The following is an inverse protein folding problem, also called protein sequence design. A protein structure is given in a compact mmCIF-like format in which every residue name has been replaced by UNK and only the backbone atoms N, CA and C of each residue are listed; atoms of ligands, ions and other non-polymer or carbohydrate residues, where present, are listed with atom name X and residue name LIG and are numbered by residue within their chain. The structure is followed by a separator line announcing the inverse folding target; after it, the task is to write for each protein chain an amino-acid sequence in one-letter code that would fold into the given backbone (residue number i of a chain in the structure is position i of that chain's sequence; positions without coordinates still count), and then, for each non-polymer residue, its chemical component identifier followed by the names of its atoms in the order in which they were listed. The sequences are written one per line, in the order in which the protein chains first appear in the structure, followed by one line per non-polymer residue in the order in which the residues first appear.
data_IF_117223636355
#
_entry.id   IF_117223636355
#
_cell.length_a   1.000
_cell.length_b   1.000
_cell.length_c   1.000
_cell.angle_alpha   90.00
_cell.angle_beta   90.00
_cell.angle_gamma   90.00
#
_symmetry.space_group_name_H-M   'P 1'
#
loop_
_entity.id
_entity.type
_entity.pdbx_description
1 polymer ?
#
# COMPACT_ATOMS: atom_id res chain seq x y z
N UNK A 1 37.85 -11.37 44.07
CA UNK A 1 38.02 -10.21 42.78
C UNK A 1 36.76 -10.66 42.24
N UNK A 2 36.00 -10.14 42.14
CA UNK A 2 34.76 -10.56 41.51
C UNK A 2 34.36 -9.30 39.80
N UNK A 3 35.16 -9.81 38.88
CA UNK A 3 34.87 -9.16 37.62
C UNK A 3 33.10 -9.41 37.31
N UNK A 4 32.26 -8.14 38.02
CA UNK A 4 31.43 -8.05 37.77
C UNK A 4 31.42 -8.07 36.00
N UNK A 5 31.06 -9.24 35.14
CA UNK A 5 30.68 -8.93 34.02
C UNK A 5 28.94 -8.37 33.32
N UNK A 6 28.69 -7.27 34.17
CA UNK A 6 27.55 -7.07 33.77
C UNK A 6 27.64 -6.60 32.39
N UNK A 7 27.41 -7.79 31.60
CA UNK A 7 26.50 -7.19 30.35
C UNK A 7 25.70 -6.27 30.27
N UNK A 8 25.91 -5.10 30.35
CA UNK A 8 25.07 -4.13 30.07
C UNK A 8 24.10 -4.54 28.59
N UNK A 9 23.01 -4.73 29.27
CA UNK A 9 21.96 -5.44 27.93
C UNK A 9 21.84 -3.76 27.96
N UNK A 10 22.34 -3.29 27.05
CA UNK A 10 21.68 -2.09 26.02
C UNK A 10 20.28 -2.10 26.04
N UNK A 11 19.37 -1.73 26.80
CA UNK A 11 17.71 -1.91 26.63
C UNK A 11 18.20 -0.42 25.59
N UNK A 12 17.85 -1.14 24.16
CA UNK A 12 17.69 -0.91 23.45
C UNK A 12 15.95 0.06 23.72
N UNK A 13 16.32 1.35 23.84
CA UNK A 13 15.15 2.15 23.98
C UNK A 13 14.33 1.56 22.74
N UNK A 14 12.86 1.76 22.85
CA UNK A 14 12.53 1.21 21.71
C UNK A 14 12.50 2.34 21.07
N UNK A 15 13.29 2.65 20.28
CA UNK A 15 13.26 4.04 19.00
C UNK A 15 12.19 4.02 18.65
N UNK A 16 10.81 4.65 19.19
CA UNK A 16 9.82 5.13 18.05
C UNK A 16 10.42 5.72 17.27
N UNK A 17 11.07 5.14 16.79
CA UNK A 17 11.35 5.00 14.80
C UNK A 17 9.70 4.02 14.74
N UNK A 18 8.57 4.82 14.21
CA UNK A 18 7.67 4.48 13.50
C UNK A 18 7.96 4.26 11.94
N UNK A 19 9.18 4.35 11.92
CA UNK A 19 9.31 3.54 10.52
C UNK A 19 9.93 1.71 10.60
N UNK A 20 9.66 1.67 11.86
CA UNK A 20 10.34 0.03 11.82
C UNK A 20 9.35 -0.54 11.63
N UNK A 21 7.85 -0.58 11.79
CA UNK A 21 7.02 -1.27 11.71
C UNK A 21 6.60 -1.74 10.27
N UNK A 22 7.29 -3.06 9.96
CA UNK A 22 6.65 -3.35 8.57
C UNK A 22 5.20 -3.34 8.63
N UNK A 23 5.25 -2.75 7.46
CA UNK A 23 3.15 -2.60 7.20
C UNK A 23 2.97 -3.60 6.65
N UNK A 24 1.75 -4.06 6.76
CA UNK A 24 1.21 -5.16 6.51
C UNK A 24 0.96 -4.90 5.03
N UNK A 25 0.80 -6.11 4.29
CA UNK A 25 0.05 -5.76 2.86
C UNK A 25 -0.91 -5.41 3.39
N UNK A 26 -1.83 -5.33 3.61
CA UNK A 26 -3.48 -4.60 3.41
C UNK A 26 -2.99 -3.13 3.65
N UNK A 27 -1.96 -2.63 4.57
CA UNK A 27 -2.16 -1.35 4.87
C UNK A 27 -1.13 -0.97 3.76
N UNK A 28 -0.16 -1.13 3.09
CA UNK A 28 0.89 -0.64 1.97
C UNK A 28 -0.01 -1.08 0.76
N UNK A 29 -1.44 -1.94 0.48
CA UNK A 29 -2.28 -1.84 -0.66
C UNK A 29 -3.32 -0.68 -0.28
N UNK A 30 -3.75 -0.17 0.83
CA UNK A 30 -4.43 1.09 1.36
C UNK A 30 -3.60 2.39 0.76
N UNK A 31 -2.53 2.31 0.94
CA UNK A 31 -1.25 3.38 0.72
C UNK A 31 -0.97 3.61 -0.92
N UNK A 32 -1.31 2.57 -1.45
CA UNK A 32 -0.97 2.38 -3.24
C UNK A 32 -2.08 3.03 -3.69
N UNK A 33 -3.50 2.70 -3.27
CA UNK A 33 -4.92 3.12 -3.97
C UNK A 33 -5.01 4.54 -3.42
N UNK A 34 -4.77 4.70 -2.30
CA UNK A 34 -4.69 6.34 -1.86
C UNK A 34 -3.22 7.05 -2.80
N UNK A 35 -3.08 6.74 -2.87
CA UNK A 35 -1.71 7.38 -3.51
C UNK A 35 -1.71 7.97 -5.34
N UNK A 36 -2.89 7.83 -5.71
CA UNK A 36 -3.38 8.28 -7.06
C UNK A 36 -4.46 9.35 -6.99
N UNK A 37 -4.99 9.80 -5.42
CA UNK A 37 -5.88 10.68 -5.01
C UNK A 37 -6.64 10.02 -3.65
N UNK A 38 -7.63 10.71 -3.51
CA UNK A 38 -8.54 10.47 -2.28
C UNK A 38 -9.49 9.47 -2.85
N UNK A 39 -10.52 8.80 -2.37
CA UNK A 39 -11.28 7.72 -2.29
C UNK A 39 -12.07 7.22 -1.33
N UNK A 40 -12.91 6.71 -1.26
CA UNK A 40 -13.76 5.78 -0.20
C UNK A 40 -13.60 4.37 -0.42
N UNK A 41 -14.40 4.02 0.88
CA UNK A 41 -13.69 3.05 1.37
C UNK A 41 -13.93 1.86 0.24
N UNK A 42 -15.42 1.43 -0.78
CA UNK A 42 -15.43 0.60 -1.82
C UNK A 42 -14.61 1.11 -2.94
N UNK A 43 -14.84 2.10 -3.52
CA UNK A 43 -13.22 2.60 -4.37
C UNK A 43 -12.17 2.01 -4.15
N UNK A 44 -10.97 1.71 -2.48
CA UNK A 44 -9.77 1.34 -2.59
C UNK A 44 -10.20 -0.28 -2.96
N UNK A 45 -11.35 -1.15 -2.25
CA UNK A 45 -11.56 -2.65 -2.23
C UNK A 45 -11.07 -2.74 -3.98
N UNK A 46 -11.95 -1.93 -4.60
CA UNK A 46 -11.47 -1.79 -6.05
C UNK A 46 -10.50 -1.69 -6.88
N UNK A 47 -9.79 -0.76 -6.17
CA UNK A 47 -8.29 -0.39 -6.79
C UNK A 47 -7.88 -1.61 -6.37
N UNK A 48 -7.78 -2.26 -5.42
CA UNK A 48 -6.81 -3.26 -4.21
C UNK A 48 -6.48 -4.10 -5.69
N UNK A 49 -8.02 -5.19 -5.70
CA UNK A 49 -8.47 -5.77 -6.59
C UNK A 49 -7.86 -5.90 -8.37
N UNK A 50 -8.13 -4.50 -8.85
CA UNK A 50 -7.51 -4.19 -9.54
C UNK A 50 -6.08 -4.35 -10.12
N UNK A 51 -5.16 -3.84 -8.79
CA UNK A 51 -4.01 -3.35 -9.46
C UNK A 51 -3.18 -4.96 -9.26
N UNK A 52 -3.76 -5.90 -8.26
CA UNK A 52 -3.36 -7.39 -7.66
C UNK A 52 -3.82 -8.23 -8.62
N UNK A 53 -4.10 -7.50 -9.32
CA UNK A 53 -5.13 -9.09 -10.60
C UNK A 53 -6.14 -10.11 -10.04
N UNK A 54 -6.18 -9.11 -9.29
CA UNK A 54 -7.79 -10.37 -8.21
C UNK A 54 -6.75 -11.63 -6.96
N UNK A 55 -5.59 -11.14 -6.84
CA UNK A 55 -4.96 -11.88 -5.69
C UNK A 55 -5.00 -11.65 -4.28
N UNK A 56 -5.32 -10.34 -4.22
CA UNK A 56 -5.27 -9.46 -2.43
C UNK A 56 -6.85 -9.29 -2.70
N UNK A 57 -8.02 -9.56 -2.26
CA UNK A 57 -9.27 -9.02 -2.07
C UNK A 57 -9.51 -8.77 -0.51
N UNK A 58 -9.36 -7.16 -0.06
CA UNK A 58 -9.71 -6.92 1.26
C UNK A 58 -11.30 -6.82 1.40
N UNK A 59 -11.55 -7.91 2.41
CA UNK A 59 -12.89 -7.71 2.90
C UNK A 59 -13.37 -6.52 3.85
N UNK A 60 -15.00 -6.02 4.01
CA UNK A 60 -14.91 -5.05 4.50
C UNK A 60 -14.63 -5.14 5.95
N UNK A 61 -14.46 -5.96 6.96
CA UNK A 61 -14.00 -6.12 7.93
C UNK A 61 -12.31 -5.78 7.81
N UNK A 62 -11.72 -6.16 7.46
CA UNK A 62 -9.89 -5.66 6.98
C UNK A 62 -9.99 -4.74 6.34
N UNK A 63 -10.45 -3.92 5.60
CA UNK A 63 -10.30 -3.06 5.31
C UNK A 63 -10.94 -2.23 6.57
N UNK A 64 -11.81 -1.69 7.01
CA UNK A 64 -12.17 -0.58 8.11
C UNK A 64 -11.56 -0.68 8.95
N UNK A 65 -10.89 -2.00 9.67
CA UNK A 65 -9.65 -2.23 11.10
C UNK A 65 -8.44 -1.71 10.94
N UNK A 66 -8.01 -1.92 9.15
CA UNK A 66 -7.27 -0.91 8.60
C UNK A 66 -7.02 0.35 8.85
N UNK A 67 -8.36 1.15 8.30
CA UNK A 67 -8.61 2.65 8.20
C UNK A 67 -8.42 2.81 9.52
N UNK A 68 -8.88 2.84 10.22
CA UNK A 68 -9.05 2.92 11.44
C UNK A 68 -7.58 2.88 12.35
N UNK A 69 -6.59 2.09 11.65
CA UNK A 69 -5.32 2.21 12.54
C UNK A 69 -4.28 3.28 11.80
N UNK A 70 -4.70 3.09 10.48
CA UNK A 70 -4.18 3.97 9.72
C UNK A 70 -4.66 5.81 10.38
N UNK A 71 -5.62 5.64 10.29
CA UNK A 71 -6.23 7.20 11.03
C UNK A 71 -5.20 7.67 12.15
N UNK A 72 -5.31 6.47 13.40
CA UNK A 72 -4.87 6.38 14.65
C UNK A 72 -3.09 7.12 14.30
N UNK A 73 -2.30 6.02 13.41
CA UNK A 73 -1.19 6.05 13.28
C UNK A 73 -1.25 7.77 12.37
N UNK A 74 -2.46 8.43 12.28
CA UNK A 74 -1.68 9.17 11.52
C UNK A 74 -1.23 9.47 9.73
N UNK A 75 -1.49 8.14 9.08
CA UNK A 75 -1.12 7.90 7.68
C UNK A 75 -1.80 8.72 6.85
N UNK A 76 -3.02 8.64 7.15
CA UNK A 76 -4.68 8.76 6.29
C UNK A 76 -5.63 9.61 7.02
N UNK A 77 -6.09 10.68 6.45
CA UNK A 77 -7.07 11.62 7.22
C UNK A 77 -8.01 11.16 6.55
N UNK A 78 -9.41 11.67 6.88
CA UNK A 78 -11.08 11.59 6.47
C UNK A 78 -11.44 13.05 5.67
N UNK A 79 -11.79 13.04 4.75
CA UNK A 79 -12.39 13.70 4.02
C UNK A 79 -13.95 13.96 4.07
N UNK A 80 -14.18 14.94 4.71
CA UNK A 80 -15.53 15.54 4.85
C UNK A 80 -16.00 16.15 3.34
N UNK A 81 -16.26 15.41 2.77
CA UNK A 81 -16.77 15.70 1.45
C UNK A 81 -18.10 16.09 1.58
N UNK A 82 -18.56 17.09 2.27
CA UNK A 82 -20.06 17.29 1.48
C UNK A 82 -20.51 17.63 0.29
N UNK A 83 -20.91 16.65 -0.46
CA UNK A 83 -21.23 16.70 -1.79
C UNK A 83 -22.68 17.49 -2.14
N UNK A 84 -22.22 18.87 -2.12
CA UNK A 84 -23.40 19.98 -2.47
C UNK A 84 -24.74 19.59 -3.54
N UNK A 85 -24.74 18.09 -4.09
CA UNK A 85 -24.90 17.72 -5.64
C UNK A 85 -26.07 16.68 -5.38
N UNK A 86 -26.35 15.76 -4.76
CA UNK A 86 -26.69 14.69 -5.24
C UNK A 86 -27.03 13.71 -3.37
N UNK A 87 -28.48 13.98 -3.60
CA UNK A 87 -29.45 12.95 -2.39
C UNK A 87 -29.25 11.58 -2.43
N UNK A 88 -28.05 10.92 -3.29
CA UNK A 88 -27.95 9.53 -3.16
C UNK A 88 -27.00 9.73 -1.55
N UNK A 89 -27.26 8.02 -1.09
CA UNK A 89 -26.32 7.64 -0.46
C UNK A 89 -25.23 7.43 -0.54
N UNK A 90 -24.75 7.73 -1.74
CA UNK A 90 -23.23 7.73 -2.14
C UNK A 90 -22.70 9.01 -2.29
N UNK A 91 -23.20 10.02 -1.59
CA UNK A 91 -22.49 11.26 -1.43
C UNK A 91 -21.98 11.18 -0.12
N UNK A 92 -22.89 10.93 1.02
CA UNK A 92 -22.47 10.38 2.32
C UNK A 92 -20.79 9.44 2.88
N UNK A 93 -20.40 8.86 1.61
CA UNK A 93 -19.53 8.36 2.05
C UNK A 93 -17.82 9.07 2.22
N UNK A 94 -17.13 8.09 3.48
CA UNK A 94 -16.28 8.93 4.10
C UNK A 94 -15.49 8.05 2.73
N UNK A 95 -14.61 9.57 2.67
CA UNK A 95 -13.66 10.03 1.82
C UNK A 95 -11.83 9.85 2.65
N UNK A 96 -11.02 9.38 1.96
CA UNK A 96 -9.59 9.05 2.77
C UNK A 96 -8.74 10.12 2.01
N UNK A 97 -7.61 10.45 2.36
CA UNK A 97 -6.76 10.92 1.63
C UNK A 97 -5.00 10.69 2.19
N UNK A 98 -4.12 10.47 1.71
CA UNK A 98 -2.57 10.29 2.36
C UNK A 98 -2.30 11.60 3.38
N UNK A 99 -2.00 11.62 4.21
CA UNK A 99 -1.28 12.45 5.02
C UNK A 99 0.14 13.04 4.54
N UNK A 100 0.81 13.64 4.38
CA UNK A 100 2.44 14.05 4.27
C UNK A 100 3.42 12.59 5.05
N UNK A 101 2.84 12.49 6.23
CA UNK A 101 3.67 11.13 7.00
C UNK A 101 3.33 9.71 6.42
N UNK A 102 1.98 9.63 5.60
CA UNK A 102 1.26 8.20 4.74
C UNK A 102 2.15 8.34 3.63
N UNK A 103 2.68 8.90 2.94
CA UNK A 103 3.25 9.17 1.56
C UNK A 103 4.71 8.94 1.63
N UNK A 104 5.11 9.14 2.94
CA UNK A 104 6.56 9.00 2.75
C UNK A 104 6.74 7.52 3.21
N UNK A 105 6.23 7.17 3.79
CA UNK A 105 5.79 5.70 4.97
C UNK A 105 5.60 4.94 3.58
N UNK A 106 4.65 5.40 2.75
CA UNK A 106 4.41 4.54 1.37
C UNK A 106 5.53 4.49 0.77
N UNK A 107 6.06 5.42 0.25
CA UNK A 107 7.62 5.75 -0.40
C UNK A 107 8.66 4.58 0.16
N UNK A 108 8.89 5.11 1.21
CA UNK A 108 9.72 4.33 1.74
C UNK A 108 9.43 3.01 1.46
N UNK A 109 8.35 2.13 1.93
CA UNK A 109 8.15 0.55 1.25
C UNK A 109 8.17 0.22 0.38
N UNK A 110 8.02 1.66 -0.98
CA UNK A 110 7.99 1.00 -2.15
C UNK A 110 9.58 1.28 -2.62
N UNK A 111 10.11 1.54 -2.40
CA UNK A 111 11.96 1.54 -2.44
C UNK A 111 12.34 0.27 -1.56
N UNK A 112 12.31 -0.37 -0.37
CA UNK A 112 12.69 -1.44 0.16
C UNK A 112 11.92 -2.35 -0.39
N UNK A 113 10.57 -2.57 -1.31
CA UNK A 113 9.73 -3.74 -2.04
C UNK A 113 10.84 -3.98 -3.18
N UNK A 114 11.17 -2.49 -3.74
CA UNK A 114 11.93 -2.80 -5.10
C UNK A 114 13.41 -3.08 -4.87
N UNK A 115 14.28 -2.78 -3.50
CA UNK A 115 14.91 -3.34 -3.49
C UNK A 115 15.32 -4.56 -3.32
N UNK A 116 14.27 -5.39 -3.01
CA UNK A 116 14.16 -6.67 -3.02
C UNK A 116 13.64 -7.86 -4.08
N UNK A 117 13.18 -6.99 -5.47
CA UNK A 117 12.91 -7.25 -6.43
C UNK A 117 14.04 -7.32 -7.23
N UNK A 118 14.94 -6.70 -6.54
CA UNK A 118 16.19 -5.97 -7.58
C UNK A 118 17.45 -7.51 -7.22
N UNK A 119 17.17 -7.68 -6.02
CA UNK A 119 17.39 -9.00 -4.89
C UNK A 119 17.30 -10.29 -5.39
N UNK A 120 15.93 -10.54 -5.92
CA UNK A 120 15.36 -11.51 -6.63
C UNK A 120 15.84 -11.92 -8.28
N UNK A 121 15.66 -10.96 -8.82
CA UNK A 121 16.45 -10.64 -10.20
C UNK A 121 17.79 -11.29 -10.27
N UNK A 122 18.60 -10.66 -9.35
CA UNK A 122 20.08 -11.34 -9.35
C UNK A 122 20.35 -12.44 -8.92
N UNK A 123 19.19 -13.28 -8.15
CA UNK A 123 19.15 -14.45 -7.68
C UNK A 123 18.31 -15.71 -8.81
N UNK A 124 17.95 -14.88 -9.87
CA UNK A 124 17.14 -15.56 -11.13
C UNK A 124 15.88 -16.21 -10.91
N UNK A 125 14.85 -15.37 -9.57
CA UNK A 125 13.67 -16.00 -9.33
C UNK A 125 12.97 -14.89 -10.20
N UNK A 126 13.34 -14.25 -11.16
CA UNK A 126 12.57 -13.69 -11.96
C UNK A 126 12.47 -14.07 -13.20
N UNK A 127 12.03 -14.74 -13.76
CA UNK A 127 12.31 -14.52 -15.68
C UNK A 127 11.69 -13.45 -16.40
N UNK A 128 12.66 -13.54 -17.30
CA UNK A 128 12.48 -12.27 -18.31
C UNK A 128 10.90 -12.22 -19.02
N UNK A 129 9.93 -12.44 -18.30
CA UNK A 129 8.57 -13.25 -19.22
C UNK A 129 7.80 -12.08 -19.67
N UNK A 130 8.12 -10.47 -18.62
CA UNK A 130 7.41 -9.33 -18.63
C UNK A 130 7.48 -8.42 -20.14
N UNK A 131 8.70 -8.55 -20.37
CA UNK A 131 8.50 -8.06 -22.04
C UNK A 131 8.40 -8.58 -23.25
N UNK A 132 7.94 -10.25 -23.22
CA UNK A 132 7.36 -11.00 -24.18
C UNK A 132 5.82 -11.11 -24.47
N UNK A 133 5.55 -10.98 -23.20
CA UNK A 133 3.96 -10.78 -23.70
C UNK A 133 2.95 -9.66 -24.42
N UNK A 134 3.79 -8.85 -25.52
CA UNK A 134 2.61 -7.80 -25.59
C UNK A 134 2.39 -8.99 -27.24
N UNK A 135 0.70 -9.19 -27.19
CA UNK A 135 0.17 -9.81 -27.77
C UNK A 135 0.38 -9.52 -29.45
N UNK A 136 0.87 -9.61 -30.32
CA UNK A 136 1.32 -8.79 -31.42
C UNK A 136 0.18 -8.92 -32.02
N UNK A 137 -0.32 -7.64 -32.08
CA UNK A 137 -1.21 -7.02 -33.10
C UNK A 137 -1.78 -8.01 -34.05
N UNK A 138 -2.85 -8.67 -34.15
CA UNK A 138 -2.99 -9.17 -36.11
C UNK A 138 -2.83 -8.28 -36.81
N UNK A 139 -1.92 -8.12 -37.64
CA UNK A 139 -1.44 -7.21 -38.77
C UNK A 139 -3.03 -7.05 -39.53
N UNK A 140 -4.11 -6.91 -39.82
CA UNK A 140 -4.91 -6.55 -40.55
C UNK A 140 -4.18 -6.89 -42.16
N UNK A 141 -4.66 -8.21 -42.77
CA UNK A 141 -4.11 -8.50 -44.20
C UNK A 141 -4.80 -7.74 -45.38
N UNK A 142 -4.16 -7.09 -45.45
CA UNK A 142 -4.81 -5.81 -46.65
C UNK A 142 -5.60 -6.87 -47.63
N UNK A 143 -6.92 -6.94 -48.06
CA UNK A 143 -6.97 -7.53 -48.75
C UNK A 143 -7.51 -6.62 -49.79
N UNK A 144 -7.41 -6.72 -51.11
CA UNK A 144 -7.48 -5.80 -52.57
C UNK A 144 -9.24 -6.28 -52.88
#
# INVERSE_FOLDING_TARGET
MVISNAKRVRQRQPVEDETTAVLTPAVFHILLALSDGNSHGYGIMQDVESFTRGELRLGPGTLYRSIQRMLVDGLIEELLEIALHDESDDDRRRHYRLTKKGLEIAQREARRLADLVDVARRRNLLSKRAAESRPSSPRKGGRR
#
